data_IF_490642007661
#
_entry.id   IF_490642007661
#
_cell.length_a   1.000
_cell.length_b   1.000
_cell.length_c   1.000
_cell.angle_alpha   90.00
_cell.angle_beta   90.00
_cell.angle_gamma   90.00
#
_symmetry.space_group_name_H-M   'P 1'
#
loop_
_entity.id
_entity.type
_entity.pdbx_description
1 polymer ?
#
# COMPACT_ATOMS: atom_id res chain seq x y z
N UNK A 1 19.25 -2.33 -15.91
CA UNK A 1 18.37 -1.34 -15.40
C UNK A 1 19.27 0.09 -14.76
N UNK A 2 18.02 1.31 -14.74
CA UNK A 2 18.85 2.35 -14.26
C UNK A 2 18.54 3.18 -13.66
N UNK A 3 19.16 4.00 -12.36
CA UNK A 3 18.74 4.40 -12.08
C UNK A 3 17.86 5.80 -11.90
N UNK A 4 17.05 6.21 -11.72
CA UNK A 4 15.64 7.26 -12.35
C UNK A 4 15.56 7.88 -10.72
N UNK A 5 14.59 9.54 -10.87
CA UNK A 5 14.47 10.09 -9.60
C UNK A 5 13.15 9.43 -9.32
N UNK A 6 12.76 8.92 -7.86
CA UNK A 6 11.86 8.47 -7.39
C UNK A 6 10.63 9.00 -7.62
N UNK A 7 10.57 10.43 -8.27
CA UNK A 7 9.61 10.61 -8.57
C UNK A 7 8.79 10.40 -9.77
N UNK A 8 9.85 9.55 -10.85
CA UNK A 8 9.61 8.55 -11.86
C UNK A 8 9.27 7.19 -11.37
N UNK A 9 9.67 7.10 -10.51
CA UNK A 9 9.00 5.71 -10.12
C UNK A 9 7.70 5.33 -9.47
N UNK A 10 7.13 4.33 -9.66
CA UNK A 10 6.21 3.93 -9.34
C UNK A 10 5.58 2.60 -8.93
N UNK A 11 5.11 2.39 -7.51
CA UNK A 11 4.87 0.49 -7.51
C UNK A 11 4.61 -0.32 -8.47
N UNK A 12 5.36 -1.62 -8.62
CA UNK A 12 5.70 -2.39 -9.75
C UNK A 12 4.62 -3.17 -9.71
N UNK A 13 3.15 -3.76 -10.82
CA UNK A 13 2.33 -4.48 -10.15
C UNK A 13 3.10 -5.61 -9.79
N UNK A 14 3.80 -6.01 -9.90
CA UNK A 14 4.26 -7.44 -9.21
C UNK A 14 4.38 -7.28 -7.71
N UNK A 15 4.73 -6.26 -7.49
CA UNK A 15 4.80 -5.90 -5.89
C UNK A 15 3.57 -5.61 -5.70
N UNK A 16 2.56 -5.09 -6.31
CA UNK A 16 1.25 -5.08 -5.94
C UNK A 16 0.35 -6.14 -5.68
N UNK A 17 0.61 -6.55 -7.03
CA UNK A 17 0.00 -8.19 -6.63
C UNK A 17 0.68 -8.81 -5.50
N UNK A 18 1.61 -8.83 -5.00
CA UNK A 18 2.28 -9.93 -4.08
C UNK A 18 1.67 -8.97 -2.19
N UNK A 19 1.57 -7.75 -2.46
CA UNK A 19 0.99 -7.10 -1.17
C UNK A 19 -0.51 -7.50 -1.45
N UNK A 20 -1.43 -7.47 -2.56
CA UNK A 20 -3.03 -8.15 -2.04
C UNK A 20 -2.49 -9.36 -2.12
N UNK A 21 -1.98 -10.49 -2.09
CA UNK A 21 -1.80 -11.96 -2.04
C UNK A 21 -1.63 -12.04 -0.15
N UNK A 22 -0.90 -11.02 0.12
CA UNK A 22 -0.53 -11.56 1.68
C UNK A 22 -1.90 -10.70 2.27
N UNK A 23 -2.25 -9.66 1.96
CA UNK A 23 -3.75 -9.03 2.22
C UNK A 23 -4.81 -10.25 2.53
N UNK A 24 -5.11 -11.39 1.36
CA UNK A 24 -6.22 -12.09 0.93
C UNK A 24 -7.67 -11.05 1.02
N UNK A 25 -8.20 -11.52 0.27
CA UNK A 25 -9.66 -10.69 -0.18
C UNK A 25 -10.91 -11.80 0.56
N UNK A 26 -11.88 -10.43 0.73
CA UNK A 26 -12.91 -10.81 0.98
C UNK A 26 -14.45 -9.84 0.63
N UNK A 27 -14.94 -10.67 0.09
CA UNK A 27 -16.19 -9.87 -1.08
C UNK A 27 -17.02 -9.38 0.08
N UNK A 28 -17.17 -9.72 1.49
CA UNK A 28 -17.94 -9.00 1.71
C UNK A 28 -17.27 -8.83 3.57
N UNK A 29 -18.13 -7.56 4.45
CA UNK A 29 -17.41 -7.39 5.64
C UNK A 29 -17.17 -8.28 6.50
N UNK A 30 -15.94 -7.83 7.18
CA UNK A 30 -15.66 -9.11 8.22
C UNK A 30 -14.99 -7.82 9.80
N UNK A 31 -14.83 -8.63 10.68
CA UNK A 31 -14.16 -8.17 11.42
C UNK A 31 -12.70 -9.34 11.87
N UNK A 32 -11.70 -8.70 10.99
CA UNK A 32 -10.02 -9.39 10.86
C UNK A 32 -10.27 -10.13 12.16
N UNK A 33 -9.74 -9.24 13.50
CA UNK A 33 -9.93 -9.83 15.11
C UNK A 33 -10.51 -9.09 15.74
N UNK A 34 -10.80 -9.58 16.80
CA UNK A 34 -12.29 -9.47 17.71
C UNK A 34 -11.93 -7.73 18.13
N UNK A 35 -12.78 -7.32 18.12
CA UNK A 35 -12.48 -5.69 18.37
C UNK A 35 -12.53 -4.58 17.02
N UNK A 36 -11.63 -5.13 16.03
CA UNK A 36 -11.41 -4.45 14.97
C UNK A 36 -12.91 -3.43 14.27
N UNK A 37 -12.75 -2.70 13.05
CA UNK A 37 -13.75 -2.27 12.47
C UNK A 37 -13.88 -3.31 11.31
N UNK A 38 -14.89 -3.38 11.03
CA UNK A 38 -15.54 -3.65 9.88
C UNK A 38 -14.67 -3.48 8.42
N UNK A 39 -14.17 -4.33 7.49
CA UNK A 39 -13.03 -4.59 6.97
C UNK A 39 -13.50 -5.36 5.60
N UNK A 40 -12.95 -4.78 4.59
CA UNK A 40 -13.66 -5.69 3.40
C UNK A 40 -12.42 -5.44 1.78
N UNK A 41 -12.74 -6.31 1.03
CA UNK A 41 -11.73 -6.48 0.06
C UNK A 41 -10.40 -6.83 0.42
N UNK A 42 -9.64 -6.16 -0.13
CA UNK A 42 -7.83 -6.45 0.60
C UNK A 42 -7.73 -5.39 1.53
N UNK A 43 -7.83 -5.35 2.77
CA UNK A 43 -8.11 -4.93 3.88
C UNK A 43 -8.53 -3.56 4.21
N UNK A 44 -9.51 -3.22 3.26
CA UNK A 44 -10.15 -1.60 3.64
C UNK A 44 -10.86 -1.59 4.78
N UNK A 45 -11.09 -0.72 5.47
CA UNK A 45 -11.49 -0.27 6.58
C UNK A 45 -12.72 1.43 6.67
N UNK A 46 -11.81 1.63 5.38
CA UNK A 46 -12.54 2.82 4.93
C UNK A 46 -14.35 3.44 5.11
N UNK A 47 -14.74 3.56 5.74
CA UNK A 47 -16.38 3.71 6.11
C UNK A 47 -17.09 2.42 5.77
N UNK A 48 -16.76 0.93 6.04
CA UNK A 48 -17.33 -0.11 5.65
C UNK A 48 -18.43 -0.23 6.74
N UNK A 49 -19.55 -0.46 5.81
CA UNK A 49 -20.77 -0.79 6.34
C UNK A 49 -21.04 -2.44 6.26
N UNK A 50 -22.14 -2.88 7.31
CA UNK A 50 -22.35 -4.36 6.94
C UNK A 50 -22.93 -5.04 5.84
N UNK A 51 -23.95 -3.98 5.17
CA UNK A 51 -24.34 -4.25 4.09
C UNK A 51 -23.44 -4.41 2.35
N UNK A 52 -22.17 -3.66 2.31
CA UNK A 52 -21.50 -3.48 1.65
C UNK A 52 -21.25 -4.67 0.91
N UNK A 53 -20.71 -4.47 -0.21
CA UNK A 53 -20.42 -5.20 -1.13
C UNK A 53 -19.01 -5.18 -2.00
N UNK A 54 -18.21 -5.71 -2.44
CA UNK A 54 -16.77 -5.54 -3.29
C UNK A 54 -16.71 -6.59 -4.48
N UNK A 55 -15.80 -6.46 -5.31
CA UNK A 55 -15.13 -7.36 -6.37
C UNK A 55 -14.00 -7.37 -6.17
N UNK A 56 -12.68 -8.23 -6.61
CA UNK A 56 -11.57 -8.38 -6.73
C UNK A 56 -11.27 -7.31 -7.28
N UNK A 57 -11.36 -6.52 -8.63
CA UNK A 57 -11.47 -5.39 -9.26
C UNK A 57 -11.32 -4.40 -9.02
N UNK A 58 -12.94 -3.82 -8.07
CA UNK A 58 -12.79 -3.40 -7.58
C UNK A 58 -12.01 -2.86 -5.86
N UNK A 59 -11.90 -4.12 -5.36
CA UNK A 59 -10.66 -4.01 -4.31
C UNK A 59 -9.14 -3.77 -4.71
N UNK A 60 -9.03 -4.25 -5.73
CA UNK A 60 -7.72 -3.92 -6.24
C UNK A 60 -7.57 -2.78 -6.92
N UNK A 61 -8.44 -2.06 -7.36
CA UNK A 61 -8.89 -0.41 -7.54
C UNK A 61 -8.14 0.08 -6.06
N UNK A 62 -9.51 -0.02 -4.99
CA UNK A 62 -9.02 0.62 -3.95
C UNK A 62 -7.69 0.50 -3.26
N UNK A 63 -6.96 -0.97 -3.04
CA UNK A 63 -5.72 -1.34 -2.87
C UNK A 63 -4.90 -0.70 -3.39
N UNK A 64 -4.47 0.62 -5.01
CA UNK A 64 -3.97 0.74 -6.20
C UNK A 64 -4.17 2.01 -4.78
N UNK A 65 -5.50 2.50 -4.91
CA UNK A 65 -5.65 4.07 -4.48
C UNK A 65 -4.47 3.75 -3.14
N UNK A 66 -4.80 3.40 -2.18
CA UNK A 66 -4.21 3.54 -1.13
C UNK A 66 -2.77 3.19 -0.72
N UNK A 67 -2.57 2.37 -1.73
CA UNK A 67 -0.97 2.57 -1.96
C UNK A 67 -0.53 3.88 -2.75
N UNK A 68 -1.09 4.29 -3.96
CA UNK A 68 -0.72 5.78 -4.47
C UNK A 68 -0.76 6.75 -3.52
N UNK A 69 -1.58 6.86 -2.56
CA UNK A 69 -1.49 8.36 -1.63
C UNK A 69 -0.10 7.92 -0.56
N UNK A 70 -0.22 6.22 0.13
CA UNK A 70 1.17 6.15 0.62
C UNK A 70 2.68 6.35 -0.15
N UNK A 71 2.73 6.19 -1.21
CA UNK A 71 4.20 6.54 -2.34
C UNK A 71 4.35 7.94 -2.18
N UNK A 72 3.15 8.64 -2.71
CA UNK A 72 2.98 9.95 -2.35
C UNK A 72 3.63 10.76 -0.99
N UNK A 73 3.20 10.25 0.07
CA UNK A 73 3.94 10.51 1.25
C UNK A 73 5.28 10.27 1.36
N UNK A 74 5.39 8.87 0.97
CA UNK A 74 6.65 8.11 1.16
C UNK A 74 7.94 8.81 0.06
N UNK A 75 7.66 9.38 -0.91
CA UNK A 75 8.91 10.62 -1.83
C UNK A 75 8.76 11.77 -1.81
N UNK A 76 7.54 12.26 -0.73
CA UNK A 76 8.13 13.77 -0.13
C UNK A 76 8.83 13.54 1.21
N UNK A 77 8.99 12.96 1.83
CA UNK A 77 9.81 12.60 2.65
C UNK A 77 11.53 11.85 2.84
N UNK A 78 11.22 10.80 1.51
CA UNK A 78 12.90 10.80 1.13
C UNK A 78 12.94 11.69 0.07
N UNK A 79 12.31 12.72 -0.62
CA UNK A 79 12.88 13.82 -1.90
C UNK A 79 14.08 13.10 -2.65
N UNK A 80 14.64 14.30 -3.46
CA UNK A 80 15.25 13.79 -4.62
C UNK A 80 16.57 12.83 -4.42
N UNK A 81 16.08 11.67 -4.35
CA UNK A 81 17.13 10.28 -4.90
C UNK A 81 16.97 9.10 -5.69
N UNK A 82 17.43 9.25 -7.06
CA UNK A 82 17.72 8.16 -8.22
C UNK A 82 17.54 6.86 -6.87
N UNK A 83 17.24 6.04 -7.44
CA UNK A 83 16.70 4.64 -7.30
C UNK A 83 16.48 3.84 -8.18
N UNK A 84 16.58 2.44 -8.18
CA UNK A 84 16.24 1.22 -9.00
C UNK A 84 14.84 1.20 -8.83
N UNK A 85 14.32 -0.01 -9.57
CA UNK A 85 12.46 0.02 -9.58
C UNK A 85 12.34 -1.17 -8.22
N UNK A 86 13.31 -1.81 -8.64
CA UNK A 86 13.42 -3.04 -7.25
C UNK A 86 13.62 -2.27 -5.99
N UNK A 87 14.58 -1.14 -6.22
CA UNK A 87 14.77 -0.53 -4.69
C UNK A 87 13.49 0.20 -4.10
N UNK A 88 12.52 0.65 -4.99
CA UNK A 88 11.34 1.48 -4.65
C UNK A 88 10.15 0.76 -4.36
N UNK A 89 10.35 -0.68 -5.41
CA UNK A 89 8.89 -1.68 -4.42
C UNK A 89 9.42 -1.89 -3.20
N UNK A 90 10.43 -2.19 -2.69
CA UNK A 90 11.01 -2.52 -1.55
C UNK A 90 10.92 -1.79 -0.20
N UNK A 91 11.19 -0.76 -0.56
CA UNK A 91 10.60 0.63 0.08
C UNK A 91 9.08 0.95 0.33
N UNK A 92 8.21 0.50 -0.92
CA UNK A 92 6.83 1.07 -0.82
C UNK A 92 6.39 -0.48 0.18
N UNK A 93 6.82 -1.96 0.22
CA UNK A 93 6.40 -2.92 0.50
C UNK A 93 6.74 -2.36 2.22
N UNK A 94 8.14 -2.14 2.16
CA UNK A 94 8.39 -1.62 3.74
C UNK A 94 7.55 -1.12 4.52
N UNK A 95 7.27 -0.13 3.74
CA UNK A 95 6.40 1.00 4.33
C UNK A 95 4.52 0.43 4.38
N UNK A 96 3.98 -0.15 3.80
CA UNK A 96 3.01 -0.93 3.96
C UNK A 96 3.18 -1.30 5.33
N UNK A 97 3.99 -2.04 5.29
CA UNK A 97 4.09 -3.06 6.79
C UNK A 97 4.21 -1.62 7.91
N UNK A 98 4.99 -0.99 8.39
CA UNK A 98 5.11 0.21 8.55
C UNK A 98 4.12 1.11 9.28
N UNK A 99 3.88 1.32 8.22
CA UNK A 99 3.03 3.17 8.00
C UNK A 99 4.22 3.95 7.37
N UNK A 100 3.61 5.20 7.17
CA UNK A 100 3.85 6.15 6.25
C UNK A 100 4.78 6.98 7.32
N UNK A 101 4.01 7.24 8.29
CA UNK A 101 4.71 8.18 9.98
C UNK A 101 5.84 7.56 10.14
N UNK A 102 5.65 6.04 10.58
CA UNK A 102 6.99 5.73 10.73
C UNK A 102 7.65 5.36 10.05
N UNK A 103 8.03 4.85 8.56
CA UNK A 103 8.84 5.03 7.71
C UNK A 103 9.78 6.74 7.35
N UNK A 104 8.54 7.70 7.44
CA UNK A 104 9.75 8.66 6.91
C UNK A 104 10.18 9.79 8.20
N UNK A 105 9.78 8.73 9.64
CA UNK A 105 10.91 9.11 10.98
C UNK A 105 12.08 8.29 10.96
N UNK A 106 12.29 6.88 10.10
CA UNK A 106 13.21 6.09 10.21
C UNK A 106 14.49 7.12 10.10
N UNK A 107 15.60 5.82 10.46
CA UNK A 107 16.81 6.04 10.37
C UNK A 107 17.49 5.59 8.55
N UNK A 108 16.78 5.22 7.89
CA UNK A 108 16.69 4.55 6.88
C UNK A 108 15.93 5.67 5.40
N UNK A 109 15.61 6.16 5.82
CA UNK A 109 14.87 7.91 5.14
C UNK A 109 15.95 8.90 5.37
N UNK A 110 16.37 9.05 6.38
CA UNK A 110 16.97 10.08 6.93
C UNK A 110 18.89 9.73 6.40
#
# INVERSE_FOLDING_TARGET
>A
MDRRPIAALVLSAGALISIGMHEGYSERPIIPVKGDRLTIGFGDATGVKPTDKTDPVRALIRLGEHVSNMESELKSCIGDVPMYQYEWDAYVSWTYNIGTDAACKSTLVK
#
